data_IF_593049559578
#
_entry.id   IF_593049559578
#
_cell.length_a   1.000
_cell.length_b   1.000
_cell.length_c   1.000
_cell.angle_alpha   90.00
_cell.angle_beta   90.00
_cell.angle_gamma   90.00
#
_symmetry.space_group_name_H-M   'P 1'
#
loop_
_entity.id
_entity.type
_entity.pdbx_description
1 polymer ?
#
# COMPACT_ATOMS: atom_id res chain seq x y z
N UNK A 1 -27.49 7.84 -37.19
CA UNK A 1 -27.58 9.42 -37.74
C UNK A 1 -26.45 9.95 -37.68
N UNK A 2 -25.28 9.97 -38.91
CA UNK A 2 -24.61 11.10 -38.71
C UNK A 2 -24.66 12.52 -38.96
N UNK A 3 -23.67 13.14 -37.42
CA UNK A 3 -23.85 14.74 -38.38
C UNK A 3 -22.39 14.95 -38.94
N UNK A 4 -22.52 14.91 -39.62
CA UNK A 4 -21.37 15.46 -40.47
C UNK A 4 -21.10 16.86 -40.41
N UNK A 5 -19.84 17.44 -39.23
CA UNK A 5 -19.62 18.74 -39.07
C UNK A 5 -18.80 19.22 -40.65
N UNK A 6 -19.54 20.10 -41.46
CA UNK A 6 -19.00 20.64 -42.47
C UNK A 6 -18.47 22.31 -42.17
N UNK A 7 -17.33 21.89 -42.32
CA UNK A 7 -16.18 23.73 -42.07
C UNK A 7 -16.70 24.16 -43.88
N UNK A 8 -17.53 25.25 -43.98
CA UNK A 8 -17.80 26.05 -45.14
C UNK A 8 -16.70 27.29 -44.36
N UNK A 9 -15.21 27.44 -44.63
CA UNK A 9 -14.54 28.45 -44.69
C UNK A 9 -15.00 29.18 -46.06
N UNK A 10 -15.57 30.49 -45.61
CA UNK A 10 -16.47 31.35 -46.90
C UNK A 10 -14.90 32.05 -47.05
N UNK A 11 -13.81 31.86 -47.49
CA UNK A 11 -13.03 33.22 -48.00
C UNK A 11 -13.45 33.79 -49.01
N UNK A 12 -14.21 34.99 -48.45
CA UNK A 12 -14.59 35.99 -49.31
C UNK A 12 -13.87 37.12 -48.87
N UNK A 13 -12.63 37.68 -49.68
CA UNK A 13 -11.54 38.66 -49.67
C UNK A 13 -11.87 40.15 -49.11
N UNK A 14 -11.44 39.83 -47.65
CA UNK A 14 -11.43 41.92 -47.27
C UNK A 14 -9.93 41.91 -46.23
N UNK A 15 -9.36 42.50 -47.43
CA UNK A 15 -8.47 43.46 -46.22
C UNK A 15 -6.77 43.03 -46.08
N UNK A 16 -5.54 43.50 -46.79
CA UNK A 16 -4.69 42.83 -46.88
C UNK A 16 -3.91 43.93 -46.46
N UNK A 17 -4.28 44.91 -45.38
CA UNK A 17 -3.50 45.53 -43.77
C UNK A 17 -3.29 44.23 -43.15
N UNK A 18 -1.92 44.33 -42.73
CA UNK A 18 -1.01 43.40 -41.68
C UNK A 18 -1.61 44.10 -40.49
N UNK A 19 -3.00 43.35 -40.11
CA UNK A 19 -3.57 43.01 -38.86
C UNK A 19 -2.22 42.42 -38.44
N UNK A 20 -1.14 43.57 -37.47
CA UNK A 20 -0.70 42.98 -36.34
C UNK A 20 -1.96 42.93 -35.31
N UNK A 21 -2.09 41.79 -34.93
CA UNK A 21 -2.70 41.21 -33.13
C UNK A 21 -1.99 42.18 -32.80
N UNK A 22 -2.34 42.98 -31.68
CA UNK A 22 -2.11 43.77 -30.59
C UNK A 22 -2.37 42.84 -29.20
N UNK A 23 -1.00 41.86 -29.19
CA UNK A 23 -1.46 41.00 -27.91
C UNK A 23 -1.28 41.60 -26.77
N UNK A 24 -1.74 42.12 -25.75
CA UNK A 24 -1.75 42.05 -24.79
C UNK A 24 0.14 41.18 -23.86
N UNK A 25 0.82 42.07 -23.17
CA UNK A 25 1.82 41.02 -22.99
C UNK A 25 1.86 40.23 -21.57
N UNK A 26 2.60 39.28 -21.52
CA UNK A 26 2.39 38.29 -20.84
C UNK A 26 2.85 38.79 -19.37
N UNK A 27 1.70 38.30 -18.40
CA UNK A 27 1.41 39.31 -17.42
C UNK A 27 3.70 39.71 -16.63
N UNK A 28 3.60 40.71 -16.49
CA UNK A 28 4.73 40.90 -15.90
C UNK A 28 5.31 40.46 -14.37
N UNK A 29 4.91 39.54 -14.20
CA UNK A 29 4.96 38.56 -13.04
C UNK A 29 6.68 38.39 -12.41
N UNK A 30 6.91 39.05 -12.00
CA UNK A 30 9.31 39.05 -11.71
C UNK A 30 8.96 37.84 -11.08
N UNK A 31 8.19 36.68 -10.13
CA UNK A 31 8.39 35.64 -9.97
C UNK A 31 7.27 34.41 -10.73
N UNK A 32 6.27 34.62 -11.58
CA UNK A 32 5.71 33.85 -12.56
C UNK A 32 4.33 33.50 -11.36
N UNK A 33 4.23 34.05 -10.54
CA UNK A 33 2.66 33.77 -9.75
C UNK A 33 1.68 34.34 -10.02
N UNK A 34 0.92 33.18 -10.88
CA UNK A 34 -0.40 33.26 -11.41
C UNK A 34 -1.70 32.84 -10.78
N UNK A 35 -2.84 33.54 -10.88
CA UNK A 35 -3.73 33.97 -9.80
C UNK A 35 -5.11 32.67 -10.13
N UNK A 36 -5.11 32.05 -11.35
CA UNK A 36 -5.79 31.76 -11.82
C UNK A 36 -5.41 30.39 -12.68
N UNK A 37 -4.19 30.20 -13.74
CA UNK A 37 -4.10 29.50 -14.68
C UNK A 37 -2.59 30.23 -14.96
N UNK A 38 -1.85 28.96 -15.84
CA UNK A 38 -0.64 29.03 -16.48
C UNK A 38 -0.43 28.26 -17.52
N UNK A 39 0.46 28.59 -18.64
CA UNK A 39 0.67 28.07 -20.01
C UNK A 39 1.93 28.42 -19.80
N UNK A 40 2.70 27.35 -20.63
CA UNK A 40 4.78 27.60 -20.59
C UNK A 40 4.88 26.19 -21.58
N UNK A 41 5.20 26.84 -22.83
CA UNK A 41 5.92 26.01 -23.54
C UNK A 41 7.41 26.69 -24.51
N UNK A 42 7.98 25.67 -25.45
CA UNK A 42 8.56 26.06 -26.13
C UNK A 42 8.97 27.16 -26.92
N UNK A 43 7.68 27.72 -27.29
CA UNK A 43 7.10 28.73 -28.47
C UNK A 43 6.02 29.56 -27.52
N UNK A 44 6.76 31.09 -27.71
CA UNK A 44 6.04 32.05 -26.87
C UNK A 44 4.67 31.80 -27.34
N UNK A 45 3.88 31.90 -28.31
CA UNK A 45 2.69 32.12 -29.54
C UNK A 45 1.96 30.97 -29.18
N UNK A 46 2.76 29.40 -28.58
CA UNK A 46 1.77 28.41 -28.79
C UNK A 46 1.62 28.01 -26.96
N UNK A 47 1.92 29.50 -26.14
CA UNK A 47 1.76 29.51 -25.01
C UNK A 47 0.26 30.70 -25.06
N UNK A 48 0.20 31.23 -26.00
CA UNK A 48 -0.58 32.50 -25.92
C UNK A 48 -2.22 31.74 -26.44
N UNK A 49 -1.94 30.74 -27.44
CA UNK A 49 -3.10 29.22 -28.02
C UNK A 49 -3.54 28.80 -26.91
N UNK A 50 -2.37 28.33 -25.91
CA UNK A 50 -3.75 27.72 -24.66
C UNK A 50 -3.69 28.20 -23.79
N UNK A 51 -3.09 29.59 -23.21
CA UNK A 51 -3.93 30.45 -22.57
C UNK A 51 -5.38 30.44 -23.21
N UNK A 52 -5.57 31.21 -24.41
CA UNK A 52 -6.84 31.46 -25.32
C UNK A 52 -7.42 30.40 -25.15
N UNK A 53 -7.42 29.31 -25.18
CA UNK A 53 -8.45 28.26 -24.93
C UNK A 53 -8.89 28.07 -23.23
N UNK A 54 -7.65 28.86 -22.34
CA UNK A 54 -8.58 28.63 -21.30
C UNK A 54 -9.23 29.80 -20.88
N UNK A 55 -9.08 30.49 -21.62
CA UNK A 55 -9.90 32.11 -21.64
C UNK A 55 -11.32 31.43 -22.04
N UNK A 56 -10.98 30.58 -23.34
CA UNK A 56 -12.37 30.27 -23.92
C UNK A 56 -13.37 29.18 -22.97
N UNK A 57 -12.52 29.17 -21.70
CA UNK A 57 -13.69 27.90 -21.01
C UNK A 57 -12.80 26.40 -20.82
N UNK A 58 -11.83 26.16 -21.68
CA UNK A 58 -11.45 25.22 -21.79
C UNK A 58 -10.44 24.84 -20.95
N UNK A 59 -10.13 23.23 -20.47
CA UNK A 59 -10.08 22.90 -19.13
C UNK A 59 -7.92 22.84 -19.62
N UNK A 60 -7.42 22.34 -18.84
CA UNK A 60 -5.41 21.91 -19.09
C UNK A 60 -5.40 21.25 -20.10
N UNK A 61 -6.05 20.04 -20.49
CA UNK A 61 -5.89 19.14 -21.26
C UNK A 61 -6.39 19.76 -22.56
N UNK A 62 -7.07 20.63 -22.58
CA UNK A 62 -7.87 21.28 -24.32
C UNK A 62 -6.72 22.13 -24.41
N UNK A 63 -6.16 23.25 -23.10
CA UNK A 63 -5.13 24.09 -23.75
C UNK A 63 -3.79 23.20 -23.94
N UNK A 64 -3.28 22.26 -23.18
CA UNK A 64 -2.26 21.44 -23.87
C UNK A 64 -2.76 20.86 -25.03
N UNK A 65 -3.44 20.53 -25.49
CA UNK A 65 -3.62 20.01 -27.11
C UNK A 65 -3.47 20.97 -28.03
N UNK A 66 -4.06 22.43 -27.97
CA UNK A 66 -3.82 23.18 -28.76
C UNK A 66 -2.65 23.93 -28.52
N UNK A 67 -1.94 23.68 -27.74
CA UNK A 67 -0.36 24.15 -27.11
C UNK A 67 0.28 23.32 -28.34
N UNK A 68 0.30 21.96 -28.18
CA UNK A 68 1.10 20.50 -28.98
C UNK A 68 0.76 21.05 -29.92
N UNK A 69 -0.14 21.18 -30.82
CA UNK A 69 -1.29 21.26 -32.34
C UNK A 69 0.21 22.73 -32.57
N UNK A 70 0.00 23.87 -31.95
CA UNK A 70 0.50 25.16 -32.33
C UNK A 70 1.82 24.40 -32.30
N UNK A 71 2.65 24.19 -31.45
CA UNK A 71 4.56 23.29 -31.39
C UNK A 71 4.42 22.54 -32.67
N UNK A 72 3.56 21.43 -33.12
CA UNK A 72 3.54 20.92 -34.11
C UNK A 72 4.12 21.79 -35.62
N UNK A 73 3.67 22.76 -35.60
CA UNK A 73 3.27 24.01 -36.75
C UNK A 73 4.89 24.68 -36.51
N UNK A 74 5.11 25.65 -35.46
CA UNK A 74 6.12 26.08 -34.92
C UNK A 74 7.48 25.30 -34.94
N UNK A 75 7.46 24.57 -34.91
CA UNK A 75 8.51 23.48 -34.30
C UNK A 75 8.41 22.29 -34.45
N UNK A 76 7.82 21.97 -36.39
CA UNK A 76 8.05 20.86 -36.76
C UNK A 76 9.75 19.82 -37.26
N UNK A 77 10.64 20.70 -36.66
CA UNK A 77 11.82 19.13 -36.35
C UNK A 77 11.68 18.94 -35.11
N UNK A 78 10.80 18.94 -34.18
CA UNK A 78 10.84 18.20 -32.68
C UNK A 78 9.79 17.75 -32.32
N UNK A 79 8.29 18.26 -33.15
CA UNK A 79 7.53 17.65 -32.05
C UNK A 79 6.65 17.49 -33.51
N UNK A 80 5.36 16.98 -33.66
CA UNK A 80 4.01 17.33 -34.87
C UNK A 80 3.28 16.12 -34.33
N UNK A 81 2.02 15.85 -35.65
CA UNK A 81 1.41 14.65 -35.49
C UNK A 81 1.42 13.52 -35.98
N UNK A 82 3.02 13.16 -36.68
CA UNK A 82 3.45 11.79 -37.05
C UNK A 82 4.90 11.27 -36.24
N UNK A 83 4.43 12.04 -34.65
CA UNK A 83 5.34 12.05 -33.80
C UNK A 83 4.47 11.05 -32.31
N UNK A 84 4.62 10.73 -31.00
CA UNK A 84 3.59 10.55 -30.00
C UNK A 84 4.30 11.34 -28.62
N UNK A 85 3.41 11.09 -27.96
CA UNK A 85 3.34 12.02 -26.71
C UNK A 85 3.23 11.25 -25.63
N UNK A 86 3.65 11.47 -24.04
CA UNK A 86 3.47 11.17 -23.02
C UNK A 86 2.56 11.94 -22.27
N UNK A 87 1.54 12.09 -22.03
CA UNK A 87 1.17 13.34 -20.85
C UNK A 87 0.43 12.39 -19.66
N UNK A 88 0.87 13.27 -18.76
CA UNK A 88 0.44 13.04 -16.98
C UNK A 88 -0.81 14.07 -16.73
N UNK A 89 -1.81 13.37 -16.57
CA UNK A 89 -2.91 14.54 -16.06
C UNK A 89 -3.42 14.23 -14.48
N UNK A 90 -3.23 15.13 -13.75
CA UNK A 90 -3.94 15.28 -12.17
C UNK A 90 -5.32 16.30 -12.45
N UNK A 91 -6.31 15.16 -11.94
CA UNK A 91 -7.53 15.88 -11.80
C UNK A 91 -7.70 16.07 -9.94
N UNK A 92 -7.75 17.69 -10.03
CA UNK A 92 -7.75 18.37 -8.49
C UNK A 92 -9.54 18.29 -8.12
N UNK A 93 -10.44 17.60 -8.93
CA UNK A 93 -11.98 17.97 -8.24
C UNK A 93 -11.75 17.11 -6.82
N UNK A 94 -11.34 16.49 -6.55
CA UNK A 94 -11.60 15.70 -5.07
C UNK A 94 -10.64 16.46 -3.99
N UNK A 95 -9.81 17.33 -4.25
CA UNK A 95 -8.98 17.98 -3.04
C UNK A 95 -8.86 19.61 -3.61
N UNK A 96 -10.07 19.86 -4.10
CA UNK A 96 -10.66 21.46 -4.38
C UNK A 96 -11.49 21.55 -3.85
N UNK A 97 -11.75 22.45 -2.88
CA UNK A 97 -13.40 22.76 -2.41
C UNK A 97 -13.89 23.27 -3.40
N UNK A 98 -15.20 23.12 -4.21
CA UNK A 98 -15.86 23.22 -5.38
C UNK A 98 -16.33 24.54 -5.01
N UNK A 99 -16.78 25.13 -3.66
CA UNK A 99 -17.54 26.78 -3.49
C UNK A 99 -15.92 27.43 -3.66
N UNK A 100 -15.00 27.39 -3.34
CA UNK A 100 -13.80 28.42 -3.07
C UNK A 100 -13.06 27.91 -4.16
N UNK A 101 -12.82 27.26 -4.77
CA UNK A 101 -11.79 26.70 -5.96
C UNK A 101 -10.22 26.58 -5.36
N UNK A 102 -9.85 26.53 -4.30
CA UNK A 102 -8.60 26.25 -3.07
C UNK A 102 -8.97 24.75 -3.14
N UNK A 103 -7.67 24.40 -3.27
CA UNK A 103 -7.15 23.08 -2.48
C UNK A 103 -7.14 22.90 -0.97
N UNK A 104 -7.82 21.85 -0.53
CA UNK A 104 -7.66 21.92 1.06
C UNK A 104 -6.48 21.71 1.69
N UNK A 105 -6.86 22.68 2.93
CA UNK A 105 -5.54 23.00 3.76
C UNK A 105 -5.98 22.41 5.14
N UNK A 106 -4.88 21.87 5.85
CA UNK A 106 -5.34 21.28 7.30
C UNK A 106 -6.35 22.16 8.18
N UNK A 107 -7.14 21.66 8.63
CA UNK A 107 -8.07 22.13 9.06
C UNK A 107 -9.19 22.40 8.15
N UNK A 108 -9.35 22.15 7.05
CA UNK A 108 -10.79 22.59 6.70
C UNK A 108 -11.65 20.98 6.48
N UNK A 109 -12.69 21.49 6.04
CA UNK A 109 -13.40 20.57 6.26
C UNK A 109 -13.97 20.16 4.69
N UNK A 110 -13.12 18.75 4.09
CA UNK A 110 -13.41 17.79 2.96
C UNK A 110 -14.25 17.18 3.44
N UNK A 111 -15.58 17.09 2.21
CA UNK A 111 -16.46 16.77 1.44
C UNK A 111 -16.52 15.61 0.70
N UNK A 112 -16.68 14.21 0.84
CA UNK A 112 -16.67 13.55 -0.44
C UNK A 112 -18.64 12.86 -0.56
N UNK A 113 -18.91 14.19 -1.26
CA UNK A 113 -20.48 13.16 -1.33
C UNK A 113 -21.00 12.20 -2.58
N UNK A 114 -20.19 12.22 -3.19
CA UNK A 114 -20.47 11.10 -4.46
C UNK A 114 -20.02 9.85 -3.58
N UNK A 115 -19.12 9.38 -3.00
CA UNK A 115 -18.43 8.30 -2.11
C UNK A 115 -19.36 8.26 -0.83
N UNK A 116 -19.97 9.16 0.10
CA UNK A 116 -21.16 9.07 0.64
C UNK A 116 -22.48 8.68 0.15
N UNK A 117 -22.63 8.96 -1.07
CA UNK A 117 -24.04 8.39 -1.78
C UNK A 117 -23.37 6.97 -2.51
N UNK A 118 -22.29 6.97 -2.61
CA UNK A 118 -22.37 5.24 -2.89
C UNK A 118 -22.49 4.58 -1.63
N UNK A 119 -21.92 4.75 -0.14
CA UNK A 119 -21.63 4.04 0.56
C UNK A 119 -23.24 3.90 1.10
N UNK A 120 -24.06 4.78 0.82
CA UNK A 120 -25.62 4.61 1.08
C UNK A 120 -26.47 3.85 0.63
N UNK A 121 -26.12 3.95 -1.14
CA UNK A 121 -26.37 2.52 -1.69
C UNK A 121 -26.23 1.45 -1.46
N UNK A 122 -24.47 0.95 -0.97
CA UNK A 122 -24.11 -0.14 -0.76
C UNK A 122 -25.06 -0.26 0.90
N UNK A 123 -25.35 0.34 1.92
CA UNK A 123 -25.88 0.01 3.14
C UNK A 123 -26.99 -0.61 3.02
N UNK A 124 -28.24 0.67 1.69
CA UNK A 124 -29.47 0.46 1.84
C UNK A 124 -29.99 -1.38 0.61
N UNK A 125 -28.87 -1.33 0.33
CA UNK A 125 -29.34 -2.75 -0.80
C UNK A 125 -29.34 -4.04 -0.11
N UNK A 126 -30.57 -4.92 -0.75
CA UNK A 126 -30.31 -5.88 -0.10
C UNK A 126 -29.81 -7.22 -0.49
N UNK A 127 -28.76 -6.62 -1.65
CA UNK A 127 -27.44 -7.34 -1.57
C UNK A 127 -26.05 -6.81 -2.12
N UNK A 128 -25.63 -6.08 -1.15
CA UNK A 128 -24.77 -5.02 -1.13
C UNK A 128 -23.45 -5.80 -2.19
N UNK A 129 -23.32 -7.46 -1.74
CA UNK A 129 -22.03 -8.15 -2.32
C UNK A 129 -22.75 -8.01 -4.29
N UNK A 130 -23.68 -8.42 -4.40
CA UNK A 130 -24.28 -8.25 -5.48
C UNK A 130 -24.35 -6.94 -6.46
N UNK A 131 -24.54 -5.99 -5.71
CA UNK A 131 -24.61 -5.09 -6.22
C UNK A 131 -23.61 -4.07 -6.52
N UNK A 132 -22.52 -4.73 -5.74
CA UNK A 132 -20.78 -3.79 -5.79
C UNK A 132 -20.08 -4.81 -7.04
N UNK A 133 -19.82 -6.04 -6.67
CA UNK A 133 -19.20 -6.77 -7.81
C UNK A 133 -19.88 -7.53 -9.08
N UNK A 134 -21.45 -7.51 -8.79
CA UNK A 134 -22.57 -8.17 -10.32
C UNK A 134 -23.16 -7.19 -10.57
N UNK A 135 -23.97 -6.09 -9.83
CA UNK A 135 -24.89 -5.55 -10.22
C UNK A 135 -23.93 -4.37 -11.57
N UNK A 136 -24.47 -3.09 -10.66
CA UNK A 136 -24.62 -1.76 -11.62
C UNK A 136 -23.40 -1.21 -11.45
N UNK A 137 -23.26 -1.22 -9.79
CA UNK A 137 -21.74 -0.74 -9.85
C UNK A 137 -20.35 -1.49 -10.28
N UNK A 138 -20.63 -2.83 -10.38
CA UNK A 138 -19.56 -3.65 -11.16
C UNK A 138 -19.28 -3.07 -12.83
N UNK A 139 -20.57 -2.46 -13.26
CA UNK A 139 -20.61 -2.46 -14.92
C UNK A 139 -19.86 -0.73 -14.99
N UNK A 140 -20.17 -0.16 -14.08
CA UNK A 140 -19.61 1.70 -13.46
C UNK A 140 -17.98 1.15 -13.30
N UNK A 141 -17.61 0.39 -12.37
CA UNK A 141 -16.02 0.03 -12.12
C UNK A 141 -15.70 -0.43 -13.33
N UNK A 142 -15.48 -1.44 -14.02
CA UNK A 142 -15.32 -2.32 -15.43
C UNK A 142 -15.34 -1.13 -16.57
N UNK A 143 -16.13 -0.51 -16.72
CA UNK A 143 -16.63 0.85 -17.93
C UNK A 143 -15.24 1.66 -17.58
N UNK A 144 -15.11 2.37 -16.37
CA UNK A 144 -14.35 3.35 -16.19
C UNK A 144 -12.77 2.94 -16.51
N UNK A 145 -13.10 1.94 -15.77
CA UNK A 145 -11.26 1.15 -16.05
C UNK A 145 -11.17 1.08 -17.18
N UNK A 146 -12.27 0.07 -17.75
CA UNK A 146 -11.72 0.24 -19.79
C UNK A 146 -11.42 1.36 -20.63
N UNK A 147 -12.44 2.10 -20.11
CA UNK A 147 -11.97 4.01 -20.89
C UNK A 147 -10.76 4.46 -20.71
N UNK A 148 -10.02 3.93 -19.48
CA UNK A 148 -8.86 4.59 -19.22
C UNK A 148 -7.77 3.51 -19.59
N UNK A 149 -8.46 2.53 -20.22
CA UNK A 149 -7.20 1.31 -20.88
C UNK A 149 -6.62 0.70 -19.77
N UNK A 150 -7.27 0.12 -18.83
CA UNK A 150 -7.36 -0.77 -17.78
C UNK A 150 -7.48 -2.25 -18.35
N UNK A 151 -7.28 -3.39 -18.08
CA UNK A 151 -7.82 -4.78 -18.27
C UNK A 151 -8.54 -4.75 -16.96
N UNK A 152 -9.63 -4.53 -15.94
CA UNK A 152 -9.96 -4.70 -15.10
C UNK A 152 -11.80 -4.91 -16.23
N UNK A 153 -12.19 -6.39 -16.54
CA UNK A 153 -13.46 -6.17 -16.95
C UNK A 153 -14.67 -6.94 -15.72
N UNK A 154 -15.89 -6.89 -16.14
CA UNK A 154 -16.66 -7.08 -15.14
C UNK A 154 -16.70 -8.95 -14.82
N UNK A 155 -16.15 -9.30 -15.28
CA UNK A 155 -15.83 -11.15 -15.29
C UNK A 155 -14.72 -11.05 -14.06
N UNK A 156 -14.09 -9.96 -14.23
CA UNK A 156 -12.72 -10.35 -13.15
C UNK A 156 -13.85 -10.01 -11.59
N UNK A 157 -14.54 -8.43 -12.10
CA UNK A 157 -15.54 -8.61 -10.80
C UNK A 157 -16.14 -9.53 -10.36
N UNK A 158 -17.37 -10.04 -11.08
CA UNK A 158 -18.26 -10.45 -10.63
C UNK A 158 -17.71 -12.42 -10.33
N UNK A 159 -15.95 -12.61 -10.74
CA UNK A 159 -15.70 -13.87 -10.43
C UNK A 159 -14.52 -13.93 -9.10
N UNK A 160 -14.23 -12.81 -7.89
CA UNK A 160 -14.19 -12.51 -7.09
C UNK A 160 -15.01 -12.90 -6.31
N UNK A 161 -13.88 -13.59 -5.07
CA UNK A 161 -14.25 -13.76 -4.03
C UNK A 161 -13.25 -13.54 -2.38
N UNK A 162 -13.50 -13.33 -1.46
CA UNK A 162 -12.86 -13.40 -0.38
C UNK A 162 -12.42 -14.62 0.16
N UNK A 163 -11.03 -14.82 0.17
CA UNK A 163 -11.04 -15.90 0.78
C UNK A 163 -10.93 -15.90 2.05
N UNK A 164 -11.41 -16.78 2.91
CA UNK A 164 -11.50 -16.80 4.00
C UNK A 164 -10.32 -18.31 4.56
N UNK A 165 -8.92 -17.82 5.22
CA UNK A 165 -8.50 -18.80 5.70
C UNK A 165 -8.94 -19.25 7.46
N UNK A 166 -9.65 -20.25 7.35
CA UNK A 166 -10.29 -20.76 8.93
C UNK A 166 -9.10 -21.33 9.98
N UNK A 167 -7.83 -21.31 9.13
CA UNK A 167 -6.74 -21.92 10.09
C UNK A 167 -5.57 -20.80 9.94
N UNK A 168 -5.46 -20.29 10.84
CA UNK A 168 -4.69 -18.66 10.47
C UNK A 168 -3.07 -19.29 10.91
N UNK A 169 -2.21 -18.95 10.01
CA UNK A 169 -0.78 -19.05 10.35
C UNK A 169 -0.77 -19.22 12.33
N UNK A 170 -0.17 -19.81 12.70
CA UNK A 170 0.00 -19.92 14.04
C UNK A 170 1.84 -19.87 14.39
N UNK A 171 2.19 -19.22 15.30
CA UNK A 171 3.58 -19.05 15.60
C UNK A 171 3.11 -19.42 17.16
N UNK A 172 4.06 -20.46 17.82
CA UNK A 172 4.70 -21.16 19.08
C UNK A 172 5.71 -20.94 19.71
N UNK A 173 5.84 -19.94 21.10
CA UNK A 173 7.26 -20.15 21.70
C UNK A 173 7.35 -18.89 22.25
N UNK A 174 6.72 -18.12 22.21
CA UNK A 174 6.72 -16.73 22.88
C UNK A 174 6.70 -17.32 24.12
N UNK A 175 6.97 -16.35 25.22
CA UNK A 175 7.17 -15.88 26.39
C UNK A 175 5.81 -16.77 27.21
N UNK A 176 5.53 -17.52 28.00
CA UNK A 176 4.84 -18.31 28.78
C UNK A 176 3.99 -19.19 28.16
N UNK A 177 2.46 -19.03 28.32
CA UNK A 177 1.60 -19.89 27.16
C UNK A 177 1.08 -18.97 26.19
N UNK A 178 1.75 -17.83 26.21
CA UNK A 178 1.17 -17.14 24.46
C UNK A 178 1.47 -17.71 23.59
N UNK A 179 0.38 -17.60 22.58
CA UNK A 179 0.41 -17.93 21.06
C UNK A 179 0.08 -16.78 20.19
N UNK A 180 0.60 -16.90 19.18
CA UNK A 180 0.27 -15.58 18.64
C UNK A 180 -0.30 -16.22 16.52
N UNK A 181 -1.06 -15.75 16.37
CA UNK A 181 -1.71 -16.00 15.04
C UNK A 181 -1.82 -14.38 14.17
N UNK A 182 -2.16 -14.98 12.09
CA UNK A 182 -2.10 -14.11 11.59
C UNK A 182 -2.36 -14.70 9.95
N UNK A 183 -2.46 -13.77 9.15
CA UNK A 183 -3.05 -14.72 7.64
C UNK A 183 -1.70 -14.76 7.45
N UNK A 184 -1.62 -15.87 6.35
CA UNK A 184 -0.88 -16.85 5.36
C UNK A 184 -0.34 -15.56 4.18
N UNK A 185 0.64 -15.61 3.65
CA UNK A 185 0.82 -15.51 2.30
C UNK A 185 -0.14 -15.50 1.77
N UNK A 186 -0.72 -14.03 1.13
CA UNK A 186 0.55 -13.38 0.77
C UNK A 186 0.47 -12.33 1.11
N UNK A 187 -0.08 -11.95 2.69
CA UNK A 187 0.62 -11.13 3.94
C UNK A 187 1.96 -11.60 4.59
N UNK A 188 2.83 -10.74 4.80
CA UNK A 188 4.29 -11.11 5.11
C UNK A 188 4.04 -11.14 6.78
N UNK A 189 2.83 -11.73 7.52
CA UNK A 189 2.95 -11.90 8.43
C UNK A 189 3.79 -12.85 8.89
N UNK A 190 4.61 -14.09 8.62
CA UNK A 190 5.44 -14.90 9.06
C UNK A 190 6.52 -14.54 8.92
N UNK A 191 6.97 -13.34 8.54
CA UNK A 191 8.41 -12.52 8.73
C UNK A 191 8.09 -11.66 9.98
N UNK A 192 7.09 -11.53 9.95
CA UNK A 192 6.53 -10.70 11.23
C UNK A 192 6.88 -11.48 12.82
N UNK A 193 6.27 -12.56 12.43
CA UNK A 193 6.07 -13.64 13.53
C UNK A 193 7.36 -14.02 13.87
N UNK A 194 8.17 -14.23 12.84
CA UNK A 194 9.95 -15.15 12.56
C UNK A 194 10.75 -14.10 13.59
N UNK A 195 10.73 -12.31 13.06
CA UNK A 195 11.58 -11.46 14.10
C UNK A 195 10.71 -11.84 15.10
N UNK A 196 9.66 -11.86 15.87
CA UNK A 196 9.40 -11.73 17.27
C UNK A 196 9.73 -12.95 18.12
N UNK A 197 9.82 -13.98 16.83
CA UNK A 197 10.18 -15.30 17.48
C UNK A 197 11.36 -16.19 17.71
N UNK A 198 12.42 -15.12 17.11
CA UNK A 198 13.88 -15.32 16.97
C UNK A 198 14.27 -14.65 18.20
N UNK A 199 14.01 -13.42 18.43
CA UNK A 199 13.72 -12.28 19.68
C UNK A 199 13.66 -13.43 21.18
N UNK A 200 12.34 -14.02 20.85
CA UNK A 200 11.94 -15.05 22.28
C UNK A 200 12.84 -15.39 22.55
N UNK A 201 13.45 -16.52 21.45
CA UNK A 201 14.30 -17.45 21.20
C UNK A 201 15.70 -17.11 21.76
N UNK A 202 16.53 -15.81 21.23
CA UNK A 202 17.87 -15.27 22.18
C UNK A 202 17.64 -14.76 23.47
N UNK A 203 16.23 -14.56 23.80
CA UNK A 203 16.02 -14.35 25.32
C UNK A 203 15.91 -15.61 25.94
N UNK A 204 16.08 -16.90 25.86
CA UNK A 204 15.79 -18.21 26.82
C UNK A 204 16.91 -19.00 26.77
N UNK A 205 18.48 -18.56 26.46
CA UNK A 205 19.26 -19.23 26.76
C UNK A 205 20.39 -18.31 27.39
N UNK A 206 19.99 -17.76 28.64
CA UNK A 206 20.91 -17.46 29.55
C UNK A 206 20.39 -17.41 31.03
N UNK A 207 19.08 -17.82 30.79
CA UNK A 207 18.22 -17.82 32.48
C UNK A 207 17.72 -19.00 33.08
N UNK A 208 17.83 -20.13 32.84
CA UNK A 208 17.40 -21.58 33.28
C UNK A 208 18.06 -21.83 33.89
N UNK A 209 19.30 -21.73 34.84
CA UNK A 209 20.46 -22.57 35.12
C UNK A 209 20.24 -21.58 36.92
N UNK A 210 19.22 -21.01 37.21
CA UNK A 210 19.39 -20.40 38.60
C UNK A 210 18.10 -20.19 39.37
N UNK A 211 17.74 -21.10 39.57
CA UNK A 211 16.59 -20.90 40.42
C UNK A 211 14.88 -21.50 40.16
N UNK A 212 14.44 -22.84 40.46
CA UNK A 212 13.46 -22.88 41.03
C UNK A 212 12.66 -21.68 41.64
N UNK A 213 11.56 -20.98 41.13
CA UNK A 213 10.65 -20.00 42.17
C UNK A 213 9.12 -20.42 41.14
N UNK A 214 8.24 -20.84 41.81
CA UNK A 214 6.48 -21.21 41.47
C UNK A 214 5.92 -19.98 41.36
N UNK A 215 4.87 -19.71 40.81
CA UNK A 215 3.65 -18.66 40.61
C UNK A 215 3.75 -17.22 40.34
N UNK A 216 3.01 -17.49 39.54
CA UNK A 216 2.41 -16.25 38.76
C UNK A 216 2.39 -14.58 38.67
N UNK A 217 3.46 -13.76 37.97
CA UNK A 217 3.60 -12.46 38.17
C UNK A 217 4.53 -12.36 37.14
N UNK A 218 4.57 -11.41 36.06
CA UNK A 218 5.20 -11.01 35.06
C UNK A 218 6.37 -10.43 35.78
N UNK A 219 7.15 -11.24 35.66
CA UNK A 219 8.54 -10.67 36.68
C UNK A 219 9.53 -10.26 35.34
N UNK A 220 9.60 -9.07 34.83
CA UNK A 220 10.61 -8.19 34.05
C UNK A 220 12.01 -9.36 33.60
N UNK A 221 11.64 -9.79 32.12
CA UNK A 221 12.73 -9.70 31.28
C UNK A 221 14.04 -8.85 31.73
N UNK A 222 15.08 -8.78 32.13
CA UNK A 222 15.59 -8.06 32.42
C UNK A 222 16.73 -7.20 31.72
N UNK A 223 15.92 -6.87 30.62
CA UNK A 223 16.39 -6.77 28.98
C UNK A 223 17.22 -4.78 29.27
N UNK A 224 18.75 -4.94 29.53
CA UNK A 224 19.32 -3.18 29.37
C UNK A 224 18.74 -2.89 28.06
N UNK A 225 18.16 -2.07 27.91
CA UNK A 225 17.64 -0.90 26.53
C UNK A 225 19.08 -0.23 26.03
N UNK A 226 19.69 -0.17 27.15
CA UNK A 226 20.87 0.91 26.94
C UNK A 226 22.01 -0.28 26.17
N UNK A 227 22.16 -1.27 25.97
CA UNK A 227 23.05 -2.37 25.31
C UNK A 227 22.88 -2.07 23.68
N UNK A 228 23.43 -1.95 22.97
CA UNK A 228 23.57 -1.24 21.66
C UNK A 228 23.67 -3.25 21.09
N UNK A 229 23.46 -4.02 21.80
CA UNK A 229 23.67 -5.46 21.37
C UNK A 229 22.19 -5.61 21.43
N UNK A 230 20.97 -5.49 22.17
CA UNK A 230 20.06 -5.17 21.99
C UNK A 230 19.04 -5.16 20.42
N UNK A 231 19.97 -3.98 19.89
CA UNK A 231 19.03 -3.04 18.66
C UNK A 231 20.02 -4.18 17.74
N UNK A 232 21.64 -4.07 18.17
CA UNK A 232 21.63 -5.23 17.05
C UNK A 232 20.97 -6.21 16.72
N UNK A 233 21.24 -6.95 17.78
CA UNK A 233 20.45 -8.23 17.16
C UNK A 233 18.58 -7.95 16.71
N UNK A 234 18.48 -7.35 16.95
CA UNK A 234 17.11 -7.37 16.42
C UNK A 234 16.85 -6.94 14.82
N UNK A 235 18.14 -5.82 14.56
CA UNK A 235 18.29 -5.69 13.32
C UNK A 235 18.97 -6.54 12.54
N UNK A 236 19.56 -7.31 12.95
CA UNK A 236 20.30 -8.86 12.08
C UNK A 236 18.44 -9.83 12.27
N UNK A 237 17.74 -9.44 12.99
CA UNK A 237 16.63 -10.94 12.77
C UNK A 237 16.09 -9.91 11.77
N UNK A 238 15.62 -9.04 12.05
CA UNK A 238 15.17 -8.19 11.12
C UNK A 238 15.54 -9.01 9.66
N UNK A 239 16.60 -8.49 9.54
CA UNK A 239 17.88 -8.88 7.91
C UNK A 239 17.64 -10.08 7.68
N UNK A 240 17.79 -11.36 8.85
CA UNK A 240 17.19 -12.85 8.18
C UNK A 240 15.79 -12.93 8.07
N UNK A 241 15.26 -12.08 8.64
CA UNK A 241 13.26 -12.66 7.80
C UNK A 241 13.43 -11.62 6.76
N UNK A 242 13.67 -10.83 6.50
CA UNK A 242 13.28 -10.01 5.54
C UNK A 242 13.90 -10.64 4.02
N UNK A 243 14.80 -11.05 4.27
CA UNK A 243 15.84 -12.17 3.31
C UNK A 243 15.23 -12.75 2.75
N UNK A 244 14.01 -13.70 3.73
CA UNK A 244 13.23 -14.61 3.66
C UNK A 244 11.77 -13.85 2.63
N UNK A 245 11.62 -12.77 2.74
CA UNK A 245 10.55 -12.08 1.97
C UNK A 245 10.78 -12.23 0.69
N UNK A 246 11.90 -12.06 -0.01
CA UNK A 246 11.56 -12.18 -1.08
C UNK A 246 11.73 -13.39 -1.67
N UNK A 247 11.52 -14.25 -1.23
CA UNK A 247 11.06 -15.99 -1.83
C UNK A 247 9.63 -15.95 -1.40
N UNK A 248 9.00 -15.24 -1.33
CA UNK A 248 7.59 -15.23 -0.68
C UNK A 248 6.52 -15.02 -2.13
N UNK A 249 5.79 -15.31 -2.14
CA UNK A 249 5.00 -15.16 -3.44
C UNK A 249 3.06 -15.60 -3.20
N UNK A 250 2.27 -15.88 -3.84
CA UNK A 250 1.00 -16.16 -3.45
C UNK A 250 0.70 -17.57 -3.19
N UNK A 251 0.45 -17.82 -2.10
CA UNK A 251 0.81 -19.70 -2.11
C UNK A 251 0.00 -20.40 -3.02
N UNK A 252 -1.27 -20.00 -3.36
CA UNK A 252 -1.87 -20.28 -4.44
C UNK A 252 -1.09 -20.61 -5.62
N UNK A 253 -0.27 -20.21 -5.95
CA UNK A 253 0.47 -20.13 -7.00
C UNK A 253 1.92 -20.35 -7.14
N UNK A 254 2.56 -20.40 -5.89
CA UNK A 254 4.07 -20.87 -5.46
C UNK A 254 4.16 -22.04 -4.30
N UNK A 255 4.44 -23.08 -4.71
CA UNK A 255 4.33 -24.02 -3.78
C UNK A 255 5.92 -23.87 -3.02
N UNK A 256 6.59 -23.68 -3.36
CA UNK A 256 7.78 -23.73 -2.60
C UNK A 256 7.35 -22.43 -0.99
N UNK A 257 6.62 -21.22 -1.78
CA UNK A 257 6.13 -20.02 -0.44
C UNK A 257 5.64 -21.26 0.50
N UNK A 258 4.82 -22.00 0.51
CA UNK A 258 3.70 -22.90 1.27
C UNK A 258 5.20 -23.49 2.56
N UNK A 259 6.55 -24.53 1.78
CA UNK A 259 7.42 -25.28 2.07
C UNK A 259 7.99 -24.01 2.79
N UNK A 260 8.54 -22.87 2.74
CA UNK A 260 9.22 -22.03 3.31
C UNK A 260 8.43 -21.43 4.63
N UNK A 261 6.88 -20.91 4.66
CA UNK A 261 6.69 -20.68 5.48
C UNK A 261 5.85 -21.95 6.47
N UNK A 262 5.96 -22.80 6.37
CA UNK A 262 5.62 -24.31 7.21
C UNK A 262 7.18 -24.39 8.22
N UNK A 263 8.45 -24.22 7.31
CA UNK A 263 9.86 -24.24 8.14
C UNK A 263 10.31 -23.08 8.97
N UNK A 264 9.39 -22.05 8.70
CA UNK A 264 9.88 -20.70 9.36
C UNK A 264 8.91 -20.38 10.54
N UNK A 265 7.93 -20.94 10.25
CA UNK A 265 6.93 -20.72 11.55
C UNK A 265 7.05 -22.12 13.08
N UNK A 266 8.10 -22.48 12.15
CA UNK A 266 8.74 -23.52 13.58
C UNK A 266 9.27 -22.99 14.50
N UNK A 267 9.44 -23.32 15.88
CA UNK A 267 10.61 -23.04 16.98
C UNK A 267 11.74 -23.15 16.26
N UNK A 268 12.28 -24.37 15.92
CA UNK A 268 13.69 -24.66 15.12
C UNK A 268 14.39 -23.58 14.40
N UNK A 269 13.42 -23.27 13.39
CA UNK A 269 13.96 -22.48 12.33
C UNK A 269 14.52 -20.84 13.08
N UNK A 270 13.47 -20.55 14.42
CA UNK A 270 13.73 -19.08 15.16
C UNK A 270 15.14 -19.40 15.84
N UNK A 271 15.54 -20.32 16.56
CA UNK A 271 16.63 -20.89 17.14
C UNK A 271 17.66 -21.25 16.13
N UNK A 272 17.24 -21.53 15.26
CA UNK A 272 18.72 -21.59 13.74
C UNK A 272 18.86 -20.06 13.55
N UNK A 273 17.95 -20.00 13.18
CA UNK A 273 18.16 -18.38 12.52
C UNK A 273 18.90 -17.82 13.89
N UNK A 274 18.67 -17.82 15.06
CA UNK A 274 19.17 -16.93 16.21
C UNK A 274 20.61 -17.09 16.85
N UNK A 275 21.26 -18.36 15.95
CA UNK A 275 22.26 -19.64 16.08
C UNK A 275 23.10 -18.63 14.95
N UNK A 276 22.54 -17.99 14.13
CA UNK A 276 23.21 -17.70 13.15
C UNK A 276 23.85 -16.11 13.52
N UNK A 277 23.14 -15.49 14.48
CA UNK A 277 23.25 -13.75 14.29
C UNK A 277 24.69 -13.58 15.51
N UNK A 278 26.16 -12.92 14.82
CA UNK A 278 26.44 -12.68 15.28
C UNK A 278 26.38 -11.33 16.45
N UNK A 279 27.29 -10.50 17.07
CA UNK A 279 27.73 -9.43 17.39
C UNK A 279 28.16 -8.31 16.25
N UNK A 280 28.66 -8.71 15.25
CA UNK A 280 28.79 -7.89 14.31
C UNK A 280 28.13 -7.83 13.18
N UNK A 281 27.89 -6.70 12.56
CA UNK A 281 27.52 -6.35 10.84
C UNK A 281 27.64 -7.47 10.55
N UNK A 282 26.68 -7.73 9.64
CA UNK A 282 27.53 -9.05 8.26
C UNK A 282 26.93 -8.09 6.61
N UNK A 283 27.99 -8.17 5.76
CA UNK A 283 27.68 -8.05 4.35
C UNK A 283 26.32 -8.84 4.30
N UNK A 284 25.81 -7.76 2.93
CA UNK A 284 24.44 -8.05 2.94
C UNK A 284 23.97 -9.70 2.30
N UNK A 285 25.47 -10.15 1.17
CA UNK A 285 25.25 -11.44 0.87
C UNK A 285 25.05 -12.70 1.63
N UNK A 286 25.60 -12.24 3.27
CA UNK A 286 25.02 -13.36 4.28
C UNK A 286 23.91 -13.80 4.36
N UNK A 287 22.82 -13.09 3.91
CA UNK A 287 21.37 -13.16 4.29
C UNK A 287 20.61 -13.37 3.36
N UNK A 288 21.09 -12.89 2.20
CA UNK A 288 20.54 -13.08 0.62
C UNK A 288 20.67 -14.16 -0.17
N UNK A 289 21.92 -14.46 0.30
CA UNK A 289 22.07 -15.85 -1.30
C UNK A 289 21.97 -15.31 -2.45
N UNK A 290 21.28 -15.91 -3.31
CA UNK A 290 20.69 -15.26 -4.27
C UNK A 290 20.18 -13.81 -4.40
N UNK A 291 20.51 -12.98 -4.82
CA UNK A 291 20.50 -11.34 -4.65
C UNK A 291 18.64 -11.01 -5.54
N UNK A 292 17.29 -11.36 -4.69
CA UNK A 292 16.59 -11.26 -5.21
C UNK A 292 15.77 -9.89 -4.50
N UNK A 293 14.72 -9.11 -4.67
CA UNK A 293 13.84 -7.77 -3.60
C UNK A 293 12.63 -8.04 -4.34
N UNK A 294 11.75 -7.37 -3.14
CA UNK A 294 10.66 -6.79 -3.78
C UNK A 294 10.38 -5.45 -3.43
N UNK A 295 9.22 -5.07 -4.00
CA UNK A 295 8.88 -3.85 -4.25
C UNK A 295 8.53 -2.96 -3.08
N UNK A 296 9.20 -1.92 -2.40
CA UNK A 296 8.15 -1.02 -1.34
C UNK A 296 6.84 -0.74 -1.54
N UNK A 297 5.92 -0.86 -0.52
CA UNK A 297 4.82 -0.42 -0.56
C UNK A 297 4.59 0.36 -0.14
N UNK A 298 3.77 1.56 0.30
CA UNK A 298 3.04 2.58 0.84
C UNK A 298 1.76 2.30 1.51
N UNK A 299 1.01 3.73 1.81
CA UNK A 299 -0.32 4.23 1.87
C UNK A 299 -1.22 3.48 2.74
N UNK A 300 -1.08 3.01 3.99
CA UNK A 300 -1.59 1.90 4.48
C UNK A 300 -2.21 2.67 5.89
N UNK A 301 -3.89 2.06 6.45
CA UNK A 301 -4.43 2.39 7.34
C UNK A 301 -4.48 0.63 8.32
N UNK A 302 -4.62 0.96 10.14
CA UNK A 302 -5.01 -0.21 9.96
C UNK A 302 -5.69 0.11 12.07
N UNK A 303 -6.21 -0.59 11.90
CA UNK A 303 -7.32 -0.69 12.94
C UNK A 303 -7.79 -2.51 13.88
N UNK A 304 -7.58 -2.08 15.28
CA UNK A 304 -7.75 -3.18 16.39
C UNK A 304 -8.60 -2.33 16.89
N UNK A 305 -9.70 -3.36 17.30
CA UNK A 305 -10.66 -3.42 18.54
C UNK A 305 -10.88 -5.06 18.82
N UNK A 306 -10.92 -4.49 20.77
CA UNK A 306 -10.84 -5.49 21.69
C UNK A 306 -12.38 -4.93 22.20
N UNK A 307 -13.26 -6.25 22.57
CA UNK A 307 -14.76 -5.82 22.90
C UNK A 307 -15.12 -6.74 24.47
N UNK A 308 -15.76 -6.23 25.24
CA UNK A 308 -15.74 -6.65 26.51
C UNK A 308 -16.38 -7.93 26.48
N UNK A 309 -16.61 -9.07 25.54
CA UNK A 309 -16.55 -10.76 25.43
C UNK A 309 -15.21 -11.05 25.38
N UNK A 310 -14.05 -9.97 24.97
CA UNK A 310 -12.92 -10.63 24.86
C UNK A 310 -12.61 -10.93 23.55
N UNK A 311 -13.50 -10.60 22.67
CA UNK A 311 -13.20 -10.68 21.23
C UNK A 311 -12.80 -10.01 20.37
N UNK A 312 -11.61 -10.07 19.94
CA UNK A 312 -10.19 -9.20 18.93
C UNK A 312 -10.43 -9.65 17.70
N UNK A 313 -10.21 -8.16 17.34
CA UNK A 313 -9.64 -7.99 15.80
C UNK A 313 -8.84 -7.05 15.52
N UNK A 314 -8.20 -7.29 14.49
CA UNK A 314 -6.76 -6.91 14.33
C UNK A 314 -7.23 -6.44 12.39
N UNK A 315 -7.11 -5.13 12.18
CA UNK A 315 -7.46 -5.22 10.12
C UNK A 315 -6.19 -4.43 9.67
N UNK A 316 -5.65 -4.63 8.74
CA UNK A 316 -5.17 -4.00 7.94
C UNK A 316 -5.32 -3.71 6.63
N UNK A 317 -5.82 -1.94 6.35
CA UNK A 317 -6.22 -2.31 5.40
C UNK A 317 -5.69 -0.91 4.49
N UNK A 318 -5.72 -1.04 2.78
CA UNK A 318 -5.02 -0.47 2.21
C UNK A 318 -5.53 -0.30 0.62
N UNK A 319 -4.69 0.88 -0.11
CA UNK A 319 -5.24 1.54 -1.48
C UNK A 319 -3.83 1.25 -2.10
N UNK A 320 -2.68 0.55 -1.21
CA UNK A 320 -1.48 1.00 -1.99
C UNK A 320 -0.81 1.90 -1.53
N UNK A 321 -0.53 2.60 -3.07
CA UNK A 321 0.24 4.56 -2.59
C UNK A 321 -0.42 5.19 -1.89
N UNK A 322 0.19 6.24 -1.62
CA UNK A 322 -0.42 7.68 -1.43
C UNK A 322 -1.47 7.51 -2.34
N UNK A 323 -2.93 7.58 -2.39
CA UNK A 323 -4.21 8.27 -3.42
C UNK A 323 -3.67 7.01 -4.09
N UNK A 324 -3.47 5.96 -4.02
CA UNK A 324 -3.28 4.25 -4.84
C UNK A 324 -2.82 4.93 -6.10
N UNK A 325 -3.57 4.96 -6.97
CA UNK A 325 -3.60 4.95 -8.76
C UNK A 325 -3.50 6.49 -8.49
N UNK A 326 -3.84 6.97 -8.11
CA UNK A 326 -4.07 8.66 -8.16
C UNK A 326 -5.39 8.69 -9.28
N UNK A 327 -6.00 8.33 -9.38
CA UNK A 327 -7.72 7.99 -9.80
C UNK A 327 -8.76 7.38 -9.43
N UNK A 328 -9.88 8.16 -9.15
CA UNK A 328 -10.66 7.92 -8.41
C UNK A 328 -12.18 8.29 -9.81
N UNK A 329 -13.23 7.20 -9.26
CA UNK A 329 -14.38 7.40 -9.86
C UNK A 329 -15.04 8.42 -10.21
N UNK A 330 -15.36 8.93 -11.74
CA UNK A 330 -15.95 9.76 -11.36
C UNK A 330 -17.63 9.53 -10.88
N UNK A 331 -18.12 8.71 -10.83
CA UNK A 331 -19.69 8.35 -10.79
C UNK A 331 -19.48 7.95 -9.37
N UNK A 332 -18.70 7.00 -8.76
CA UNK A 332 -18.79 6.54 -7.13
C UNK A 332 -17.78 7.15 -5.95
N UNK A 333 -16.98 8.12 -6.92
CA UNK A 333 -16.06 8.97 -5.59
C UNK A 333 -14.98 8.21 -5.10
N UNK A 334 -15.04 6.55 -5.54
CA UNK A 334 -14.01 5.59 -4.86
C UNK A 334 -12.84 5.84 -5.30
N UNK A 335 -12.01 6.10 -4.57
CA UNK A 335 -10.33 6.11 -4.95
C UNK A 335 -9.65 4.69 -5.80
N UNK A 336 -8.93 4.22 -6.19
CA UNK A 336 -8.77 3.52 -6.63
C UNK A 336 -7.16 2.91 -6.22
N UNK A 337 -7.12 1.50 -6.07
CA UNK A 337 -5.88 1.08 -5.60
C UNK A 337 -4.46 1.21 -6.71
N UNK A 338 -3.91 1.00 -6.42
CA UNK A 338 -2.43 0.55 -7.56
C UNK A 338 -1.65 -0.55 -6.63
N UNK A 339 -2.65 -1.35 -6.22
CA UNK A 339 -2.37 -2.65 -5.77
C UNK A 339 -1.02 -3.74 -6.27
N UNK A 340 -1.36 -3.66 -7.78
CA UNK A 340 -0.81 -4.02 -8.86
C UNK A 340 1.00 -3.87 -8.77
N UNK A 341 0.96 -2.65 -7.90
CA UNK A 341 2.57 -2.18 -8.17
C UNK A 341 3.22 -2.92 -7.33
N UNK A 342 3.29 -3.93 -6.45
CA UNK A 342 3.49 -4.77 -5.45
C UNK A 342 4.07 -6.32 -6.52
N UNK A 343 3.10 -6.49 -7.83
CA UNK A 343 4.42 -7.38 -7.90
C UNK A 343 5.77 -7.03 -8.79
N UNK A 344 6.19 -8.33 -8.38
CA UNK A 344 7.87 -7.75 -9.37
C UNK A 344 7.34 -8.05 -10.70
N UNK A 345 8.20 -7.70 -11.57
CA UNK A 345 8.48 -7.07 -12.66
C UNK A 345 9.56 -8.20 -13.41
N UNK A 346 9.43 -8.86 -14.35
CA UNK A 346 10.72 -9.75 -14.77
C UNK A 346 11.84 -8.64 -15.51
N UNK A 347 12.56 -8.82 -15.32
CA UNK A 347 13.81 -8.16 -16.15
C UNK A 347 14.31 -6.77 -15.43
N UNK A 348 13.31 -6.76 -14.49
CA UNK A 348 13.22 -4.92 -13.80
C UNK A 348 13.73 -4.83 -12.21
N UNK A 349 15.49 -4.01 -12.57
CA UNK A 349 15.80 -4.52 -11.10
C UNK A 349 15.09 -3.15 -10.35
N UNK A 350 15.18 -3.86 -8.57
CA UNK A 350 15.07 -2.48 -7.79
C UNK A 350 15.92 -1.21 -7.97
N UNK A 351 15.61 0.02 -6.80
CA UNK A 351 17.14 0.78 -6.48
C UNK A 351 18.12 0.92 -6.65
N UNK A 352 18.31 -0.62 -5.63
CA UNK A 352 19.22 -1.01 -5.61
C UNK A 352 20.14 -2.09 -6.27
N UNK A 353 19.21 -1.86 -7.77
CA UNK A 353 20.25 -3.20 -8.61
C UNK A 353 19.83 -4.28 -8.33
N UNK A 354 18.86 -5.11 -7.03
CA UNK A 354 18.43 -6.42 -7.10
C UNK A 354 17.56 -6.68 -7.95
N UNK A 355 17.58 -8.25 -8.06
CA UNK A 355 17.07 -8.65 -9.04
C UNK A 355 15.26 -8.49 -8.74
N UNK A 356 14.09 -8.77 -9.56
CA UNK A 356 13.10 -9.00 -9.22
C UNK A 356 12.65 -10.48 -8.75
N UNK A 357 12.00 -10.09 -7.55
CA UNK A 357 11.03 -11.26 -6.87
C UNK A 357 11.02 -12.40 -7.96
N UNK A 358 11.20 -13.60 -8.42
CA UNK A 358 10.32 -14.51 -9.28
C UNK A 358 8.79 -14.79 -8.81
N UNK A 359 9.03 -15.81 -7.73
CA UNK A 359 8.00 -15.61 -6.70
C UNK A 359 6.17 -14.69 -6.48
N UNK A 360 6.91 -13.61 -7.09
CA UNK A 360 6.33 -12.43 -6.55
C UNK A 360 5.82 -11.74 -8.28
N UNK A 361 6.20 -12.46 -9.32
CA UNK A 361 5.86 -12.33 -10.34
C UNK A 361 3.95 -11.91 -10.94
N UNK A 362 3.90 -11.06 -11.32
CA UNK A 362 2.58 -10.68 -12.25
C UNK A 362 2.21 -12.18 -12.75
N UNK A 363 0.90 -12.65 -12.44
CA UNK A 363 -0.16 -13.26 -13.18
C UNK A 363 -1.40 -12.99 -13.31
N UNK A 364 -2.20 -13.60 -14.01
CA UNK A 364 -3.77 -13.85 -13.74
C UNK A 364 -4.26 -14.61 -12.72
N UNK A 365 -5.69 -13.35 -11.62
CA UNK A 365 -5.91 -14.04 -10.66
C UNK A 365 -4.61 -14.23 -9.59
N UNK A 366 -3.73 -14.01 -9.73
CA UNK A 366 -2.47 -13.98 -8.46
C UNK A 366 -2.51 -13.12 -7.30
N UNK A 367 -2.79 -12.98 -6.65
CA UNK A 367 -2.40 -11.83 -5.44
C UNK A 367 -1.17 -11.25 -5.05
N UNK A 368 -0.67 -10.27 -5.61
CA UNK A 368 0.72 -9.80 -5.26
C UNK A 368 1.00 -9.83 -3.69
N UNK A 369 2.09 -10.35 -3.42
CA UNK A 369 2.81 -10.09 -2.04
C UNK A 369 2.61 -8.40 -1.45
N UNK A 370 1.92 -8.36 0.14
CA UNK A 370 1.68 -7.65 0.92
C UNK A 370 2.38 -7.52 2.10
N UNK A 371 2.93 -6.15 2.93
CA UNK A 371 3.42 -6.29 3.88
C UNK A 371 2.38 -6.28 4.64
N UNK A 372 1.70 -6.10 4.84
CA UNK A 372 0.24 -6.25 6.12
C UNK A 372 0.43 -7.46 6.37
N UNK A 373 0.55 -6.80 8.07
CA UNK A 373 0.97 -8.37 8.87
C UNK A 373 -0.37 -7.90 10.18
N UNK A 374 -1.28 -7.96 9.98
CA UNK A 374 -1.94 -7.82 11.11
C UNK A 374 -2.11 -9.22 12.00
N UNK A 375 -1.98 -8.96 13.54
CA UNK A 375 -1.91 -10.33 13.68
C UNK A 375 -2.76 -10.37 15.94
N UNK A 376 -2.86 -11.05 15.96
CA UNK A 376 -3.85 -11.43 17.44
C UNK A 376 -2.68 -12.11 18.55
N UNK A 377 -2.64 -11.76 19.91
CA UNK A 377 -1.94 -12.63 20.57
C UNK A 377 -2.57 -12.81 21.78
N UNK A 378 -2.67 -14.23 22.12
CA UNK A 378 -3.75 -15.04 23.12
C UNK A 378 -2.76 -15.70 24.19
N UNK A 379 -3.23 -16.17 24.75
CA UNK A 379 -2.91 -17.24 26.24
C UNK A 379 -3.50 -18.40 25.56
N UNK A 380 -2.87 -19.42 25.36
CA UNK A 380 -3.09 -20.74 25.40
C UNK A 380 -3.58 -21.11 26.76
N UNK A 381 -4.72 -22.07 26.66
CA UNK A 381 -5.31 -22.83 27.41
C UNK A 381 -4.85 -24.09 28.02
N UNK A 382 -4.45 -24.40 28.43
CA UNK A 382 -3.85 -26.51 29.15
C UNK A 382 -4.85 -27.05 28.86
N UNK A 383 -5.99 -27.21 28.27
CA UNK A 383 -6.90 -28.06 28.27
C UNK A 383 -7.14 -27.95 26.35
N UNK A 384 -6.47 -27.42 25.45
CA UNK A 384 -6.13 -27.41 24.19
C UNK A 384 -5.08 -27.88 23.49
N UNK A 385 -5.33 -29.36 23.45
CA UNK A 385 -5.14 -30.57 22.33
C UNK A 385 -5.24 -29.84 21.08
N UNK A 386 -4.11 -29.57 19.78
CA UNK A 386 -4.17 -29.29 18.96
C UNK A 386 -5.87 -29.64 18.06
N UNK A 387 -6.69 -30.96 18.17
CA UNK A 387 -7.54 -31.23 17.88
C UNK A 387 -8.88 -30.79 18.20
N UNK A 388 -8.93 -29.64 19.46
CA UNK A 388 -10.02 -29.31 19.78
C UNK A 388 -9.42 -27.42 19.78
N UNK A 389 -8.75 -27.12 18.81
CA UNK A 389 -8.42 -25.01 18.64
C UNK A 389 -9.48 -25.22 17.38
N UNK A 390 -9.94 -26.16 17.05
CA UNK A 390 -11.26 -25.92 16.18
C UNK A 390 -12.63 -26.17 16.67
N UNK A 391 -12.89 -26.70 17.80
CA UNK A 391 -13.57 -27.10 18.95
C UNK A 391 -13.84 -26.09 20.00
N UNK A 392 -12.62 -25.59 20.27
CA UNK A 392 -12.67 -24.51 21.31
C UNK A 392 -13.48 -23.53 21.17
N UNK A 393 -14.58 -23.28 22.37
CA UNK A 393 -15.78 -22.19 22.00
C UNK A 393 -14.92 -20.97 22.32
N UNK A 394 -14.71 -20.07 21.44
CA UNK A 394 -14.29 -18.75 21.20
C UNK A 394 -14.42 -17.97 22.37
N UNK A 395 -14.95 -18.19 23.48
CA UNK A 395 -14.66 -17.81 24.78
C UNK A 395 -13.91 -18.23 25.90
N UNK A 396 -12.74 -19.19 25.19
CA UNK A 396 -11.61 -20.11 26.21
C UNK A 396 -10.21 -19.16 26.04
N UNK A 397 -10.12 -18.68 24.91
CA UNK A 397 -8.83 -17.87 24.46
C UNK A 397 -9.32 -16.07 25.05
N UNK A 398 -8.14 -16.17 26.01
CA UNK A 398 -8.21 -14.65 26.10
C UNK A 398 -7.16 -14.07 25.24
N UNK A 399 -7.78 -12.92 24.24
CA UNK A 399 -6.87 -12.22 23.61
C UNK A 399 -5.93 -11.18 24.61
N UNK A 400 -4.40 -10.99 24.58
CA UNK A 400 -3.65 -10.42 25.43
C UNK A 400 -3.46 -9.11 24.53
N UNK A 401 -3.34 -9.14 23.17
CA UNK A 401 -2.62 -8.15 22.37
C UNK A 401 -3.83 -7.99 20.81
N UNK A 402 -4.22 -7.16 20.30
CA UNK A 402 -4.43 -7.31 18.51
C UNK A 402 -3.58 -5.60 18.39
N UNK A 403 -3.15 -6.78 17.09
CA UNK A 403 -2.31 -5.00 16.83
C UNK A 403 -1.87 -5.52 15.29
N UNK A 404 -1.10 -4.47 14.78
CA UNK A 404 -0.82 -4.34 13.43
C UNK A 404 -0.54 -2.78 13.33
N UNK A 405 0.23 -2.04 11.84
CA UNK A 405 0.80 -0.82 11.62
C UNK A 405 0.28 -0.54 10.10
N UNK A 406 0.35 0.59 9.80
CA UNK A 406 0.37 0.90 8.76
C UNK A 406 2.28 2.29 8.38
N UNK A 407 2.01 1.81 6.90
CA UNK A 407 3.20 1.94 6.53
C UNK A 407 4.10 1.20 5.61
N UNK A 408 3.48 0.89 4.50
CA UNK A 408 3.63 -0.45 3.43
C UNK A 408 5.10 -1.26 4.40
N UNK A 409 6.26 -1.07 3.72
CA UNK A 409 7.58 -2.21 3.96
C UNK A 409 7.86 -2.11 5.36
N UNK A 410 7.48 -1.26 6.26
CA UNK A 410 7.89 -0.96 7.55
C UNK A 410 6.85 -1.57 8.60
N UNK A 411 5.93 -1.76 7.70
CA UNK A 411 4.95 -2.73 8.90
C UNK A 411 5.58 -3.87 9.86
N UNK A 412 6.01 -4.97 8.96
CA UNK A 412 6.47 -5.53 9.50
C UNK A 412 7.61 -5.72 10.23
N UNK A 413 8.55 -4.46 10.51
CA UNK A 413 9.40 -4.26 11.38
C UNK A 413 8.69 -3.49 12.46
N UNK A 414 8.08 -2.63 11.88
CA UNK A 414 7.51 -1.62 13.39
C UNK A 414 6.37 -2.41 14.52
N UNK A 415 5.66 -3.75 13.71
CA UNK A 415 4.63 -4.50 14.25
C UNK A 415 5.31 -5.20 15.15
N UNK A 416 6.79 -5.84 14.92
CA UNK A 416 7.17 -7.14 15.58
C UNK A 416 8.04 -6.07 16.34
N UNK A 417 8.42 -4.93 16.64
CA UNK A 417 9.27 -4.02 17.77
C UNK A 417 8.06 -3.60 18.49
N UNK A 418 7.12 -3.42 18.66
CA UNK A 418 5.67 -3.15 19.18
C UNK A 418 5.57 -4.66 20.22
N UNK A 419 5.28 -5.50 19.67
CA UNK A 419 5.24 -6.62 20.07
C UNK A 419 6.56 -7.04 20.99
N UNK A 420 7.74 -6.87 20.37
CA UNK A 420 9.15 -7.54 20.99
C UNK A 420 8.93 -6.73 22.32
N UNK A 421 8.77 -5.22 22.27
CA UNK A 421 9.05 -4.23 23.41
C UNK A 421 7.70 -4.33 24.47
N UNK A 422 6.42 -4.95 23.98
CA UNK A 422 5.67 -5.08 25.13
C UNK A 422 6.12 -6.21 25.83
N UNK A 423 6.18 -7.50 25.33
CA UNK A 423 5.74 -8.60 25.75
C UNK A 423 6.92 -9.15 26.04
N UNK A 424 8.08 -9.04 25.48
CA UNK A 424 9.62 -9.20 25.63
C UNK A 424 10.69 -8.51 26.51
N UNK A 425 9.87 -7.53 26.59
CA UNK A 425 11.01 -6.27 27.23
C UNK A 425 10.08 -5.50 28.19
N UNK A 426 8.71 -5.61 28.09
CA UNK A 426 7.54 -5.27 29.71
C UNK A 426 7.17 -3.80 29.50
N UNK A 427 7.61 -3.29 28.27
CA UNK A 427 7.46 -2.03 28.26
C UNK A 427 5.90 -1.60 28.29
N UNK A 428 5.03 -0.65 28.56
CA UNK A 428 3.95 -0.46 28.31
C UNK A 428 3.79 0.10 26.79
N UNK A 429 2.23 -0.47 25.79
CA UNK A 429 1.86 0.18 24.36
C UNK A 429 1.78 1.48 23.97
N UNK A 430 1.92 2.14 25.22
CA UNK A 430 2.04 3.42 24.82
C UNK A 430 3.69 4.44 25.25
N UNK A 431 4.30 3.71 25.16
CA UNK A 431 6.04 4.51 24.80
C UNK A 431 6.13 5.01 23.63
N UNK A 432 6.73 6.23 23.94
CA UNK A 432 6.93 7.21 22.68
C UNK A 432 8.02 6.55 22.09
N UNK A 433 8.13 6.27 20.57
CA UNK A 433 8.98 6.17 19.34
C UNK A 433 10.27 7.70 19.62
N UNK A 434 10.39 9.04 19.51
CA UNK A 434 11.03 9.99 19.21
C UNK A 434 11.21 10.52 20.85
N UNK A 435 12.40 10.38 21.46
CA UNK A 435 12.90 11.26 22.06
C UNK A 435 12.78 12.83 21.20
N UNK A 436 12.33 13.63 21.65
CA UNK A 436 12.47 15.27 20.82
C UNK A 436 14.08 15.17 20.86
N UNK A 437 14.84 15.77 19.73
CA UNK A 437 16.39 16.02 19.12
C UNK A 437 16.27 17.37 18.68
#
# INVERSE_FOLDING_TARGET
MSRHINLHVNVQSQDDSPRRIEWPLPSGSLFARFKKAAVASDHGLCSEVGRDVLIDGGNAVESMIATLLCIGVVNPQSSGLGGGFIMTLFNAEIFVDRATGRVYEEGDIMKRERYGFTLQLIANATDPVELFYKGGMAQTIAGEITDNGGYVDQKDLASYETLIDEIPLLSTGLPGDLEMCGPPPPSSFVITQNIIAVMAGKSSNSYQELFEIPHFGFSSFGVDLNDPLVYHRLIEAEKFAYAQRTKLGDMRFVESTIALVANMSTPKYAKWVASMIKDTAQEQSYYLGDSTSQVPDHGTSHVTVIDHEGNGVSCTSTINQVFGSMRASQTLGIIWNDEMDDFSTPGTPNAFGFAPSPSNFIAPGKRPMSSMSPMIIYNKNEDTKYEKVLAAKIGELQVVMAVGASGGSYIISATAQVVIRTMLFNQTVKVRQFREI
#
